data_IF_677128405494
#
_entry.id   IF_677128405494
#
_cell.length_a   1.000
_cell.length_b   1.000
_cell.length_c   1.000
_cell.angle_alpha   90.00
_cell.angle_beta   90.00
_cell.angle_gamma   90.00
#
_symmetry.space_group_name_H-M   'P 1'
#
loop_
_entity.id
_entity.type
_entity.pdbx_description
1 polymer ?
#
# COMPACT_ATOMS: atom_id res chain seq x y z
N UNK A 1 14.58 17.70 -18.28
CA UNK A 1 14.04 18.71 -18.22
C UNK A 1 14.08 20.04 -19.37
N UNK A 2 13.18 20.53 -19.82
CA UNK A 2 13.69 21.61 -20.99
C UNK A 2 14.35 23.35 -20.08
N UNK A 3 14.73 23.57 -20.59
CA UNK A 3 15.45 24.74 -20.40
C UNK A 3 14.05 25.88 -20.08
N UNK A 4 13.15 25.68 -19.47
CA UNK A 4 11.44 26.79 -19.68
C UNK A 4 11.54 27.59 -18.10
N UNK A 5 12.36 28.31 -17.92
CA UNK A 5 12.29 29.50 -16.42
C UNK A 5 13.63 30.31 -16.25
N UNK A 6 13.83 30.90 -15.42
CA UNK A 6 14.26 31.96 -14.76
C UNK A 6 15.60 31.11 -14.42
N UNK A 7 16.94 31.26 -13.71
CA UNK A 7 17.91 30.67 -13.41
C UNK A 7 17.97 30.27 -12.27
N UNK A 8 17.53 30.86 -11.55
CA UNK A 8 17.57 31.04 -10.02
C UNK A 8 15.92 30.22 -9.56
N UNK A 9 15.23 30.13 -10.17
CA UNK A 9 13.99 28.93 -10.02
C UNK A 9 14.23 27.69 -10.31
N UNK A 10 14.95 27.62 -11.07
CA UNK A 10 15.68 26.58 -11.95
C UNK A 10 16.24 25.32 -10.44
N UNK A 11 17.48 26.11 -10.15
CA UNK A 11 18.33 26.17 -8.90
C UNK A 11 17.28 25.47 -7.47
N UNK A 12 16.56 26.40 -7.37
CA UNK A 12 15.47 26.62 -6.61
C UNK A 12 14.77 24.96 -6.33
N UNK A 13 14.46 24.68 -7.58
CA UNK A 13 13.41 23.57 -7.99
C UNK A 13 14.42 22.10 -7.59
N UNK A 14 15.77 22.41 -8.33
CA UNK A 14 16.62 21.26 -8.22
C UNK A 14 16.71 21.13 -7.02
N UNK A 15 16.92 21.80 -5.88
CA UNK A 15 17.68 21.76 -4.68
C UNK A 15 16.41 21.08 -3.57
N UNK A 16 15.36 21.42 -4.46
CA UNK A 16 13.90 21.17 -3.86
C UNK A 16 13.10 19.57 -4.13
N UNK A 17 13.57 19.22 -5.45
CA UNK A 17 13.44 17.74 -6.00
C UNK A 17 14.35 17.59 -5.25
N UNK A 18 16.14 17.42 -4.72
CA UNK A 18 16.90 16.55 -4.25
C UNK A 18 16.61 16.24 -2.92
N UNK A 19 15.72 17.32 -1.82
CA UNK A 19 15.00 17.21 -0.68
C UNK A 19 14.70 16.54 -0.11
N UNK A 20 13.51 16.59 -1.42
CA UNK A 20 11.70 15.96 -1.31
C UNK A 20 11.15 14.93 -1.65
N UNK A 21 12.23 14.84 -2.85
CA UNK A 21 11.81 13.93 -3.88
C UNK A 21 12.48 12.82 -3.21
N UNK A 22 12.00 11.38 -2.56
CA UNK A 22 12.71 10.24 -2.31
C UNK A 22 12.91 9.72 -3.46
N UNK A 23 14.49 9.01 -3.48
CA UNK A 23 14.49 7.59 -4.47
C UNK A 23 13.52 6.88 -4.56
N UNK A 24 12.97 6.17 -5.70
CA UNK A 24 12.06 5.15 -6.13
C UNK A 24 12.77 4.78 -7.69
N UNK A 25 12.22 4.03 -8.30
CA UNK A 25 12.53 2.78 -9.41
C UNK A 25 13.08 3.46 -10.57
N UNK A 26 12.88 4.76 -10.14
CA UNK A 26 13.08 5.65 -11.45
C UNK A 26 13.96 6.82 -11.02
N UNK A 27 14.31 6.92 -9.74
CA UNK A 27 15.01 8.43 -9.40
C UNK A 27 16.30 8.42 -8.33
N UNK A 28 17.12 7.18 -9.16
CA UNK A 28 18.26 7.44 -9.08
C UNK A 28 19.61 7.85 -9.87
N UNK A 29 18.74 8.38 -10.91
CA UNK A 29 19.30 9.00 -12.29
C UNK A 29 19.78 11.01 -11.99
N UNK A 30 20.60 11.16 -12.61
CA UNK A 30 21.39 12.63 -12.51
C UNK A 30 19.94 13.26 -13.31
N UNK A 31 19.72 14.21 -12.33
CA UNK A 31 18.53 15.36 -12.83
C UNK A 31 19.29 16.54 -13.47
N UNK A 32 19.06 16.77 -14.94
CA UNK A 32 20.08 17.75 -15.66
C UNK A 32 19.42 18.15 -16.41
N UNK A 33 19.05 19.58 -17.18
CA UNK A 33 18.48 20.40 -17.42
C UNK A 33 18.94 20.41 -19.22
N UNK A 34 18.61 20.19 -20.07
CA UNK A 34 19.31 20.32 -21.85
C UNK A 34 18.07 21.14 -22.92
N UNK A 35 18.83 21.26 -23.92
CA UNK A 35 17.61 22.08 -24.72
C UNK A 35 16.83 20.84 -25.82
N UNK A 36 15.59 21.60 -25.79
CA UNK A 36 14.47 20.74 -26.20
C UNK A 36 14.95 20.73 -28.06
N UNK A 37 15.91 21.28 -28.48
CA UNK A 37 15.77 21.07 -29.73
C UNK A 37 16.74 20.39 -30.56
N UNK A 38 17.30 19.28 -29.80
CA UNK A 38 18.15 17.94 -30.00
C UNK A 38 17.67 16.80 -29.70
N UNK A 39 16.44 16.88 -28.95
CA UNK A 39 16.61 15.42 -28.00
C UNK A 39 14.97 15.16 -28.15
N UNK A 40 14.92 14.15 -28.73
CA UNK A 40 12.71 13.56 -29.20
C UNK A 40 12.46 13.03 -27.89
N UNK A 41 13.09 12.62 -26.88
CA UNK A 41 12.15 12.57 -25.21
C UNK A 41 12.44 13.84 -24.82
N UNK A 42 13.07 14.65 -25.05
CA UNK A 42 12.94 15.67 -24.02
C UNK A 42 11.42 16.87 -24.83
N UNK A 43 11.39 16.68 -26.43
CA UNK A 43 10.22 16.71 -27.14
C UNK A 43 8.67 16.20 -26.55
N UNK A 44 8.84 14.80 -26.70
CA UNK A 44 8.01 14.05 -25.80
C UNK A 44 7.60 14.58 -24.53
N UNK A 45 8.17 14.94 -23.55
CA UNK A 45 8.01 15.02 -22.30
C UNK A 45 7.45 16.03 -22.40
N UNK A 46 7.84 17.19 -23.40
CA UNK A 46 7.23 18.48 -23.40
C UNK A 46 6.32 18.22 -23.61
N UNK A 47 5.79 17.28 -25.10
CA UNK A 47 4.29 17.34 -25.18
C UNK A 47 3.25 17.03 -24.51
N UNK A 48 3.82 15.69 -23.11
CA UNK A 48 2.69 15.07 -22.33
C UNK A 48 2.58 16.33 -21.24
N UNK A 49 4.12 16.64 -20.90
CA UNK A 49 3.46 18.23 -19.98
C UNK A 49 2.67 18.79 -20.53
N UNK A 50 2.88 19.69 -21.68
CA UNK A 50 2.25 20.37 -22.02
C UNK A 50 0.07 20.28 -22.30
N UNK A 51 -0.34 18.79 -22.51
CA UNK A 51 -1.18 18.18 -22.83
C UNK A 51 -1.45 18.00 -21.23
N UNK A 52 -1.04 17.22 -20.62
CA UNK A 52 -1.70 17.81 -19.00
C UNK A 52 -1.47 19.22 -18.32
N UNK A 53 -0.86 20.04 -18.90
CA UNK A 53 -0.97 21.59 -18.50
C UNK A 53 -2.33 21.79 -18.70
N UNK A 54 -3.03 21.40 -19.92
CA UNK A 54 -4.45 21.88 -20.62
C UNK A 54 -5.75 21.29 -19.45
N UNK A 55 -5.19 20.23 -18.22
CA UNK A 55 -5.69 19.77 -17.70
C UNK A 55 -5.71 20.13 -16.38
N UNK A 56 -4.86 20.56 -15.52
CA UNK A 56 -4.40 21.10 -14.43
C UNK A 56 -3.66 21.94 -13.99
N UNK A 57 -3.19 23.09 -15.21
CA UNK A 57 -2.96 24.48 -14.58
C UNK A 57 -4.19 25.47 -15.40
N UNK A 58 -4.51 25.78 -13.79
CA UNK A 58 -5.73 26.96 -14.02
C UNK A 58 -6.02 27.98 -15.26
N UNK A 59 -4.58 28.58 -15.15
CA UNK A 59 -4.78 29.52 -16.59
C UNK A 59 -4.51 29.06 -17.96
N UNK A 60 -4.72 27.23 -18.10
CA UNK A 60 -4.70 27.02 -19.38
C UNK A 60 -5.68 25.47 -19.45
N UNK A 61 -6.33 25.41 -18.47
CA UNK A 61 -7.34 24.70 -18.48
C UNK A 61 -8.52 24.48 -19.75
N UNK A 62 -8.54 23.99 -20.75
CA UNK A 62 -9.11 23.36 -22.10
C UNK A 62 -10.96 22.65 -21.51
N UNK A 63 -11.95 23.01 -22.72
CA UNK A 63 -12.53 22.06 -22.45
C UNK A 63 -12.45 20.56 -22.74
N UNK A 64 -11.51 20.18 -23.20
CA UNK A 64 -10.68 18.81 -23.72
C UNK A 64 -10.28 18.10 -22.64
N UNK A 65 -10.16 18.79 -21.47
CA UNK A 65 -9.07 18.00 -20.55
C UNK A 65 -9.66 16.89 -20.22
N UNK A 66 -10.90 16.69 -20.06
CA UNK A 66 -11.18 14.83 -19.99
C UNK A 66 -11.04 13.88 -21.40
N UNK A 67 -11.14 13.94 -22.40
CA UNK A 67 -10.79 13.71 -23.83
C UNK A 67 -9.10 13.43 -24.05
N UNK A 68 -7.90 14.17 -23.11
CA UNK A 68 -6.79 14.05 -22.98
C UNK A 68 -6.12 13.65 -22.12
N UNK A 69 -7.15 13.26 -20.78
CA UNK A 69 -6.68 12.24 -19.94
C UNK A 69 -7.09 10.87 -20.29
N UNK A 70 -8.21 10.30 -20.91
CA UNK A 70 -8.83 9.57 -21.28
C UNK A 70 -7.50 8.90 -22.17
N UNK A 71 -7.46 9.33 -23.26
CA UNK A 71 -6.30 9.05 -24.03
C UNK A 71 -4.95 8.64 -23.44
N UNK A 72 -4.04 9.64 -22.71
CA UNK A 72 -3.57 9.27 -21.72
C UNK A 72 -3.77 8.07 -20.71
N UNK A 73 -4.36 7.96 -19.80
CA UNK A 73 -4.68 6.81 -18.80
C UNK A 73 -4.32 5.78 -19.40
N UNK A 74 -4.17 4.90 -20.50
CA UNK A 74 -3.43 3.69 -20.81
C UNK A 74 -2.48 3.83 -21.06
N UNK A 75 -1.57 4.90 -21.04
CA UNK A 75 0.08 5.26 -20.82
C UNK A 75 0.70 5.47 -19.50
N UNK A 76 -0.33 6.34 -19.14
CA UNK A 76 0.09 6.63 -17.69
C UNK A 76 -0.03 5.49 -16.38
N UNK A 77 1.15 5.32 -15.72
CA UNK A 77 1.05 4.31 -14.78
C UNK A 77 0.59 4.97 -13.02
N UNK A 78 0.84 6.71 -13.14
CA UNK A 78 0.39 7.34 -11.72
C UNK A 78 0.49 8.33 -12.29
N UNK A 79 -1.19 9.17 -11.69
CA UNK A 79 -0.69 11.00 -11.77
C UNK A 79 -0.26 10.97 -10.33
N UNK A 80 0.40 11.91 -9.75
CA UNK A 80 1.10 12.41 -8.73
C UNK A 80 1.08 13.78 -8.72
N UNK A 81 -0.37 14.56 -7.53
CA UNK A 81 -0.02 15.91 -7.47
C UNK A 81 0.67 16.58 -6.63
N UNK A 82 1.77 17.71 -6.78
CA UNK A 82 2.41 18.24 -6.04
C UNK A 82 1.79 19.95 -6.04
N UNK A 83 2.39 20.00 -4.26
CA UNK A 83 2.74 19.33 -3.23
C UNK A 83 1.52 18.21 -2.85
N UNK A 84 1.27 17.00 -2.21
CA UNK A 84 0.39 16.34 -2.08
C UNK A 84 -0.91 16.46 -1.02
N UNK A 85 -1.40 17.41 -1.39
CA UNK A 85 -2.60 17.45 -1.14
C UNK A 85 -3.43 16.23 -0.81
N UNK A 86 -3.51 15.88 0.20
CA UNK A 86 -3.91 14.50 1.31
C UNK A 86 -5.86 15.29 1.08
N UNK A 87 -6.33 15.95 0.92
CA UNK A 87 -7.57 16.23 0.14
C UNK A 87 -8.12 15.62 -1.04
N UNK A 88 -7.46 15.75 -2.07
CA UNK A 88 -7.65 15.78 -3.21
C UNK A 88 -7.84 14.39 -4.12
N UNK A 89 -7.25 13.41 -3.34
CA UNK A 89 -7.60 11.74 -3.53
C UNK A 89 -9.07 11.29 -3.60
N UNK A 90 -9.73 11.83 -2.60
CA UNK A 90 -10.95 11.67 -2.20
C UNK A 90 -12.10 11.98 -2.88
N UNK A 91 -12.11 13.12 -3.36
CA UNK A 91 -13.45 13.81 -4.18
C UNK A 91 -13.71 13.48 -5.28
N UNK A 92 -13.00 12.85 -6.32
CA UNK A 92 -13.41 11.79 -7.80
C UNK A 92 -13.72 10.58 -7.13
N UNK A 93 -13.74 9.47 -6.47
CA UNK A 93 -13.83 8.44 -6.08
C UNK A 93 -15.04 8.04 -5.23
N UNK A 94 -15.46 9.24 -4.35
CA UNK A 94 -16.67 9.79 -3.60
C UNK A 94 -17.72 9.72 -4.52
N UNK A 95 -17.56 9.76 -5.93
CA UNK A 95 -18.55 9.88 -6.39
C UNK A 95 -19.90 8.56 -7.30
N UNK A 96 -18.93 7.78 -7.28
CA UNK A 96 -19.41 6.59 -8.12
C UNK A 96 -19.35 4.99 -6.96
N UNK A 97 -19.24 5.26 -5.91
CA UNK A 97 -18.95 4.01 -5.25
C UNK A 97 -19.65 3.98 -3.95
N UNK A 98 -20.99 3.13 -3.88
CA UNK A 98 -21.90 3.15 -2.66
C UNK A 98 -21.50 2.67 -1.66
N UNK A 99 -19.89 1.79 -1.85
CA UNK A 99 -19.34 1.41 -0.84
C UNK A 99 -18.46 2.25 0.08
N UNK A 100 -18.22 2.95 -0.69
CA UNK A 100 -17.01 3.75 0.37
C UNK A 100 -17.15 4.64 1.43
N UNK A 101 -16.63 4.23 2.21
CA UNK A 101 -16.73 5.56 3.69
C UNK A 101 -15.08 6.34 3.72
N UNK A 102 -15.77 7.61 3.89
CA UNK A 102 -14.12 8.39 4.01
C UNK A 102 -13.54 8.31 5.01
N UNK A 103 -14.09 8.02 6.08
CA UNK A 103 -13.49 7.81 7.54
C UNK A 103 -12.58 6.24 7.65
N UNK A 104 -13.08 5.49 7.12
CA UNK A 104 -12.47 4.65 7.00
C UNK A 104 -11.44 4.65 6.10
N UNK A 105 -11.33 4.92 4.83
CA UNK A 105 -10.51 5.30 3.86
C UNK A 105 -9.29 6.09 4.52
N UNK A 106 -9.50 7.49 5.32
CA UNK A 106 -9.00 8.25 6.07
C UNK A 106 -8.18 7.38 7.01
N UNK A 107 -8.36 6.91 7.49
CA UNK A 107 -7.77 6.03 8.65
C UNK A 107 -6.45 5.00 8.07
N UNK A 108 -6.94 4.24 6.80
CA UNK A 108 -6.27 3.45 6.01
C UNK A 108 -4.70 4.50 5.78
N UNK A 109 -4.88 5.57 5.08
CA UNK A 109 -4.48 6.51 3.94
C UNK A 109 -2.99 6.75 5.35
N UNK A 110 -3.95 7.34 6.46
CA UNK A 110 -3.11 7.78 7.60
C UNK A 110 -2.01 7.28 8.16
N UNK A 111 -2.71 5.70 8.67
CA UNK A 111 -2.05 4.83 9.06
C UNK A 111 -0.78 4.15 8.29
N UNK A 112 -0.99 3.94 6.82
CA UNK A 112 0.06 3.75 5.76
C UNK A 112 1.13 5.22 5.64
N UNK A 113 0.99 6.49 5.90
CA UNK A 113 1.71 7.58 5.83
C UNK A 113 2.66 7.73 7.10
N UNK A 114 1.83 7.62 8.72
CA UNK A 114 2.27 7.55 9.78
C UNK A 114 3.52 6.54 10.11
N UNK A 115 3.41 5.45 9.20
CA UNK A 115 4.24 4.34 9.37
C UNK A 115 5.58 4.48 8.45
N UNK A 116 5.30 5.37 7.27
CA UNK A 116 6.47 5.93 6.51
C UNK A 116 7.35 6.75 7.06
N UNK A 117 6.61 7.62 7.63
CA UNK A 117 7.44 8.81 8.14
C UNK A 117 8.38 8.46 9.87
N UNK A 118 7.41 7.65 10.42
CA UNK A 118 7.84 6.88 11.56
C UNK A 118 8.97 5.49 11.44
N UNK A 119 8.88 4.92 10.49
CA UNK A 119 9.85 3.85 9.80
C UNK A 119 11.09 3.87 9.76
N UNK A 120 11.82 3.59 11.02
CA UNK A 120 13.73 3.51 10.60
C UNK A 120 13.93 2.72 9.78
N UNK A 121 14.99 2.72 8.69
CA UNK A 121 15.57 1.44 7.95
C UNK A 121 16.71 1.14 8.48
N UNK A 122 16.80 -0.07 9.07
CA UNK A 122 17.55 -0.85 9.80
C UNK A 122 18.36 -2.14 8.83
N UNK A 123 17.37 -2.70 8.49
CA UNK A 123 17.33 -3.88 7.28
C UNK A 123 16.28 -4.30 6.00
N UNK A 124 17.21 -4.94 5.06
CA UNK A 124 16.51 -4.97 4.03
C UNK A 124 14.74 -5.06 4.23
N UNK A 125 14.49 -5.69 5.01
CA UNK A 125 13.18 -6.31 5.58
C UNK A 125 11.99 -4.77 5.63
N UNK A 126 13.30 -3.64 6.77
CA UNK A 126 12.46 -2.55 6.74
C UNK A 126 12.20 -1.80 5.28
N UNK A 127 13.46 -1.94 4.70
CA UNK A 127 12.91 -1.14 2.97
C UNK A 127 11.88 -1.75 2.76
N UNK A 128 11.88 -3.54 2.63
CA UNK A 128 10.55 -4.04 2.17
C UNK A 128 9.13 -3.51 2.54
N UNK A 129 9.19 -3.27 3.96
CA UNK A 129 8.18 -2.91 4.36
C UNK A 129 7.26 -1.34 4.27
N UNK A 130 8.46 -0.18 3.99
CA UNK A 130 8.57 0.47 3.55
C UNK A 130 7.85 0.82 2.03
N UNK A 131 8.80 0.11 1.29
CA UNK A 131 7.92 -0.23 -0.43
C UNK A 131 6.66 -0.89 -0.31
N UNK A 132 6.10 -1.35 0.76
CA UNK A 132 5.05 -2.33 -0.04
C UNK A 132 4.08 -1.66 0.50
N UNK A 133 3.83 -0.70 1.59
CA UNK A 133 3.07 0.43 2.04
C UNK A 133 3.09 1.55 1.19
N UNK A 134 4.30 1.90 1.03
CA UNK A 134 4.33 2.82 -0.65
C UNK A 134 3.24 2.57 -1.94
N UNK A 135 3.54 0.92 -2.02
CA UNK A 135 2.82 0.73 -3.50
C UNK A 135 1.44 0.17 -3.15
N UNK A 136 0.66 -0.15 -1.92
CA UNK A 136 -0.49 0.21 -1.43
C UNK A 136 -1.14 1.21 -1.80
N UNK A 137 -0.32 2.27 -1.08
CA UNK A 137 -1.06 3.83 -1.08
C UNK A 137 -0.81 4.11 -2.69
N UNK A 138 -0.05 3.85 -3.71
CA UNK A 138 -0.19 4.08 -4.87
C UNK A 138 -1.45 3.61 -5.75
N UNK A 139 -1.64 2.40 -5.13
CA UNK A 139 -2.75 1.62 -5.69
C UNK A 139 -4.09 1.86 -5.18
N UNK A 140 -4.34 2.44 -4.02
CA UNK A 140 -5.39 3.40 -3.02
C UNK A 140 -5.58 4.22 -3.83
N UNK A 141 -4.60 5.07 -3.98
CA UNK A 141 -5.05 6.40 -4.80
C UNK A 141 -5.40 6.39 -6.46
N UNK A 142 -4.59 5.23 -7.04
CA UNK A 142 -4.64 5.64 -8.77
C UNK A 142 -5.66 4.18 -9.72
N UNK A 143 -6.05 3.21 -8.49
CA UNK A 143 -6.60 1.83 -8.88
C UNK A 143 -7.71 1.57 -8.61
N UNK A 144 -8.70 2.07 -7.92
CA UNK A 144 -10.16 2.86 -7.66
C UNK A 144 -9.94 1.15 -6.27
N UNK A 145 -10.83 1.61 -5.00
CA UNK A 145 -10.98 1.79 -3.54
C UNK A 145 -11.28 0.19 -3.45
N UNK A 146 -11.86 -0.46 -4.86
CA UNK A 146 -12.02 -2.01 -4.08
C UNK A 146 -10.70 -2.97 -4.39
N UNK A 147 -10.23 -2.54 -5.67
CA UNK A 147 -9.18 -3.42 -6.26
C UNK A 147 -8.24 -3.94 -5.51
N UNK A 148 -8.11 -5.11 -4.72
CA UNK A 148 -6.97 -6.33 -4.38
C UNK A 148 -5.56 -6.28 -5.00
N UNK A 149 -4.70 -6.14 -4.35
CA UNK A 149 -3.09 -6.23 -5.11
C UNK A 149 -2.84 -7.75 -4.94
N UNK A 150 -2.18 -8.92 -5.75
CA UNK A 150 -1.96 -9.77 -5.51
C UNK A 150 -0.70 -10.16 -5.14
N UNK A 151 -0.57 -11.12 -4.07
CA UNK A 151 0.94 -11.60 -3.29
C UNK A 151 1.92 -11.40 -4.42
N UNK A 152 2.07 -12.12 -5.60
CA UNK A 152 3.03 -12.59 -6.59
C UNK A 152 3.29 -10.89 -7.34
N UNK A 153 2.37 -10.40 -7.20
CA UNK A 153 2.22 -8.64 -7.91
C UNK A 153 2.76 -7.83 -6.78
N UNK A 154 3.01 -7.95 -5.79
CA UNK A 154 3.82 -7.15 -4.61
C UNK A 154 5.08 -7.64 -4.39
N UNK A 155 5.12 -9.22 -4.27
CA UNK A 155 6.84 -10.00 -4.31
C UNK A 155 7.43 -9.38 -5.36
N UNK A 156 7.07 -9.36 -6.84
CA UNK A 156 7.42 -9.19 -8.13
C UNK A 156 7.86 -7.68 -7.73
N UNK A 157 7.08 -6.78 -7.53
CA UNK A 157 7.78 -5.28 -7.63
C UNK A 157 8.79 -4.72 -6.13
N UNK A 158 8.62 -5.79 -4.64
CA UNK A 158 9.52 -5.46 -3.80
C UNK A 158 10.83 -6.04 -4.56
N UNK A 159 10.89 -7.31 -4.94
CA UNK A 159 12.61 -8.37 -5.62
C UNK A 159 13.12 -7.41 -6.08
N UNK A 160 12.54 -6.25 -7.21
CA UNK A 160 13.43 -5.64 -8.40
C UNK A 160 14.67 -4.94 -7.37
N UNK A 161 14.44 -4.19 -6.55
CA UNK A 161 15.76 -3.33 -6.15
C UNK A 161 16.22 -4.49 -4.41
N UNK A 162 15.89 -5.77 -4.64
CA UNK A 162 16.64 -7.06 -3.67
C UNK A 162 17.68 -7.68 -4.35
N UNK A 163 18.69 -8.22 -3.44
CA UNK A 163 19.53 -9.36 -4.10
C UNK A 163 18.98 -10.80 -4.17
N UNK A 164 18.18 -10.60 -3.39
CA UNK A 164 17.99 -12.31 -2.87
C UNK A 164 16.23 -12.67 -3.39
N UNK A 165 15.34 -13.08 -3.71
CA UNK A 165 14.17 -12.97 -4.13
C UNK A 165 13.35 -13.21 -2.83
N UNK A 166 12.37 -12.66 -2.44
CA UNK A 166 11.25 -12.57 -1.56
C UNK A 166 10.32 -13.67 -1.58
N UNK A 167 10.57 -14.82 -0.50
CA UNK A 167 9.70 -15.83 -0.82
C UNK A 167 7.75 -15.38 -0.28
N UNK A 168 7.33 -16.08 -0.30
CA UNK A 168 5.69 -15.37 0.05
C UNK A 168 5.39 -15.91 1.05
N UNK A 169 6.00 -16.57 1.98
CA UNK A 169 6.33 -17.03 3.45
C UNK A 169 6.85 -15.37 4.40
N UNK A 170 7.82 -14.93 3.72
CA UNK A 170 8.91 -14.15 4.03
C UNK A 170 8.35 -12.95 4.00
N UNK A 171 7.27 -12.91 2.84
CA UNK A 171 6.47 -11.83 2.78
C UNK A 171 5.60 -11.90 3.62
N UNK A 172 4.52 -12.36 3.79
CA UNK A 172 3.39 -12.93 4.27
C UNK A 172 3.87 -12.73 6.27
N UNK A 173 5.09 -13.31 6.40
CA UNK A 173 5.62 -13.00 8.18
C UNK A 173 5.99 -11.87 8.38
N UNK A 174 7.12 -11.23 7.32
CA UNK A 174 8.47 -10.52 7.70
C UNK A 174 7.93 -9.26 7.21
N UNK A 175 7.35 -8.65 6.41
CA UNK A 175 6.77 -7.55 5.40
C UNK A 175 5.29 -7.51 6.12
N UNK A 176 4.10 -8.13 5.70
CA UNK A 176 2.79 -7.88 5.88
C UNK A 176 2.52 -7.83 7.61
N UNK A 177 2.63 -8.95 8.25
CA UNK A 177 2.54 -9.25 9.65
C UNK A 177 3.38 -8.36 10.12
N UNK A 178 4.60 -7.55 9.85
CA UNK A 178 5.44 -6.34 10.56
C UNK A 178 4.95 -4.85 10.22
N UNK A 179 4.09 -4.75 8.74
CA UNK A 179 3.57 -3.72 8.57
C UNK A 179 2.36 -3.37 9.88
N UNK A 180 1.41 -4.60 9.51
CA UNK A 180 0.04 -4.89 10.65
C UNK A 180 0.39 -4.67 12.03
N UNK A 181 1.63 -5.48 12.70
CA UNK A 181 2.06 -5.24 13.94
C UNK A 181 2.21 -3.39 14.37
N UNK A 182 2.28 -2.98 13.49
CA UNK A 182 3.13 -1.31 13.49
C UNK A 182 2.31 -0.84 12.89
N UNK A 183 0.90 -1.37 13.15
CA UNK A 183 -0.38 -0.48 13.64
C UNK A 183 -0.99 0.09 12.04
N UNK A 184 -0.23 -0.54 11.13
CA UNK A 184 -0.96 0.21 9.53
C UNK A 184 -1.79 -1.34 9.18
N UNK A 185 -3.17 -0.51 8.86
CA UNK A 185 -4.19 -1.08 8.37
C UNK A 185 -4.34 -1.54 6.74
N UNK A 186 -3.85 -2.51 6.27
CA UNK A 186 -3.67 -3.79 6.03
C UNK A 186 -4.84 -4.95 5.54
N UNK A 187 -6.19 -4.68 4.94
CA UNK A 187 -6.84 -5.69 4.57
C UNK A 187 -6.48 -7.03 3.51
N UNK A 188 -6.58 -8.14 4.02
CA UNK A 188 -5.98 -9.24 3.47
C UNK A 188 -7.55 -10.13 3.07
N UNK A 189 -7.23 -10.30 1.46
CA UNK A 189 -8.71 -11.72 1.32
C UNK A 189 -8.15 -12.61 0.45
N UNK A 190 -8.65 -13.81 0.69
CA UNK A 190 -7.82 -15.15 0.15
C UNK A 190 -9.33 -15.43 -0.60
N UNK A 191 -10.43 -14.60 -1.21
CA UNK A 191 -11.46 -15.12 -1.56
C UNK A 191 -11.41 -15.14 -3.48
N UNK A 192 -11.68 -15.43 -4.06
CA UNK A 192 -11.78 -15.37 -5.96
C UNK A 192 -11.02 -14.49 -5.91
N UNK A 193 -11.84 -13.54 -7.46
CA UNK A 193 -10.63 -12.40 -7.79
C UNK A 193 -9.83 -11.56 -6.25
N UNK A 194 -10.38 -10.95 -5.75
CA UNK A 194 -10.14 -10.23 -4.33
C UNK A 194 -9.26 -10.77 -3.59
N UNK A 195 -8.70 -11.82 -4.32
CA UNK A 195 -7.32 -12.24 -3.45
C UNK A 195 -5.89 -11.44 -3.60
N UNK A 196 -5.53 -11.09 -2.17
CA UNK A 196 -4.68 -10.20 -2.04
C UNK A 196 -4.39 -8.76 -1.08
N UNK A 197 -3.99 -7.91 -1.03
CA UNK A 197 -3.83 -6.73 0.01
C UNK A 197 -4.33 -5.73 -0.61
N UNK A 198 -4.92 -4.91 0.18
CA UNK A 198 -5.14 -3.26 0.23
C UNK A 198 -5.30 -3.03 1.43
N UNK A 199 -5.55 -1.28 1.26
CA UNK A 199 -5.97 -0.94 2.48
C UNK A 199 -7.34 -0.50 2.43
N UNK A 200 -8.07 -0.81 3.60
CA UNK A 200 -9.70 -0.51 3.85
C UNK A 200 -10.14 0.76 3.56
N UNK A 201 -10.98 0.93 2.57
CA UNK A 201 -11.85 2.04 2.08
C UNK A 201 -13.35 1.99 2.69
N UNK A 202 -13.95 0.45 2.93
CA UNK A 202 -15.22 0.13 3.55
C UNK A 202 -15.38 -0.32 4.55
N UNK A 203 -16.47 -0.29 5.04
CA UNK A 203 -16.47 -1.39 6.25
C UNK A 203 -16.57 -2.60 5.70
N UNK A 204 -17.17 -3.30 4.92
CA UNK A 204 -17.23 -4.52 4.09
C UNK A 204 -15.56 -4.71 4.32
N UNK A 205 -14.45 -4.30 3.91
CA UNK A 205 -13.08 -4.68 3.95
C UNK A 205 -13.09 -5.19 5.55
N UNK A 206 -13.12 -4.69 6.16
CA UNK A 206 -12.96 -4.66 7.69
C UNK A 206 -13.87 -5.87 7.93
N UNK A 207 -15.49 -5.63 7.64
CA UNK A 207 -15.54 -7.34 7.79
C UNK A 207 -14.68 -8.41 7.82
N UNK A 208 -14.96 -8.55 5.81
CA UNK A 208 -13.83 -9.88 5.09
C UNK A 208 -13.43 -9.75 5.93
N UNK A 209 -11.76 -9.06 6.46
CA UNK A 209 -10.82 -9.08 7.10
C UNK A 209 -11.31 -9.83 8.54
N UNK A 210 -12.17 -9.33 9.20
CA UNK A 210 -12.57 -10.10 10.81
C UNK A 210 -12.96 -11.62 10.16
N UNK A 211 -14.07 -11.92 9.22
CA UNK A 211 -14.27 -13.28 8.89
C UNK A 211 -13.39 -13.93 8.37
N UNK A 212 -12.57 -13.51 7.62
CA UNK A 212 -11.64 -14.31 7.25
C UNK A 212 -10.70 -15.21 8.61
N UNK A 213 -10.27 -14.04 9.40
CA UNK A 213 -9.55 -14.58 11.02
C UNK A 213 -10.37 -15.69 11.48
N UNK A 214 -11.55 -15.13 11.68
CA UNK A 214 -12.74 -15.97 12.56
C UNK A 214 -12.74 -17.49 11.58
N UNK A 215 -12.68 -17.73 10.25
CA UNK A 215 -12.88 -18.66 9.71
C UNK A 215 -11.30 -19.75 10.08
N UNK A 216 -10.30 -19.17 10.44
CA UNK A 216 -9.35 -19.75 10.62
C UNK A 216 -9.25 -20.05 12.27
N UNK A 217 -8.93 -18.99 13.21
CA UNK A 217 -8.59 -18.70 14.44
C UNK A 217 -10.28 -19.93 15.08
N UNK A 218 -11.72 -19.62 15.10
CA UNK A 218 -12.04 -20.76 15.47
C UNK A 218 -12.12 -22.18 15.68
N UNK A 219 -12.46 -22.89 14.05
CA UNK A 219 -11.66 -24.21 13.80
C UNK A 219 -10.29 -24.76 14.54
N UNK A 220 -8.97 -23.83 14.96
CA UNK A 220 -7.93 -24.28 15.39
C UNK A 220 -7.86 -23.82 16.78
N UNK A 221 -8.72 -23.59 17.37
CA UNK A 221 -9.38 -23.12 18.80
C UNK A 221 -9.71 -24.37 19.52
N UNK A 222 -11.33 -24.85 18.51
CA UNK A 222 -11.77 -25.94 18.63
C UNK A 222 -11.07 -27.84 18.47
N UNK A 223 -9.80 -27.54 17.80
CA UNK A 223 -8.83 -28.65 17.48
C UNK A 223 -8.05 -28.87 18.60
N UNK A 224 -7.70 -27.75 19.28
CA UNK A 224 -6.33 -27.73 20.15
C UNK A 224 -7.56 -27.92 21.42
N UNK A 225 -8.56 -27.52 21.92
CA UNK A 225 -9.84 -27.91 22.88
C UNK A 225 -9.90 -29.52 22.77
N UNK A 226 -10.42 -29.97 21.93
CA UNK A 226 -10.44 -31.32 21.54
C UNK A 226 -9.69 -32.44 22.14
N UNK A 227 -7.76 -31.77 21.86
CA UNK A 227 -6.99 -32.54 21.26
C UNK A 227 -6.67 -32.46 23.37
N UNK A 228 -6.49 -31.21 23.78
CA UNK A 228 -6.24 -31.10 25.77
C UNK A 228 -7.48 -31.81 26.26
N UNK A 229 -9.05 -32.13 26.22
CA UNK A 229 -9.99 -32.94 26.28
C UNK A 229 -9.56 -34.34 26.34
N UNK A 230 -9.17 -34.94 25.65
CA UNK A 230 -8.92 -36.07 25.17
C UNK A 230 -7.76 -36.39 26.18
N UNK A 231 -6.43 -35.82 26.13
CA UNK A 231 -5.86 -35.98 26.78
C UNK A 231 -5.93 -36.04 28.28
N UNK A 232 -6.35 -34.82 28.79
CA UNK A 232 -7.27 -34.98 30.36
C UNK A 232 -7.85 -36.21 30.47
N UNK A 233 -8.81 -36.50 29.50
CA UNK A 233 -9.63 -37.75 29.79
C UNK A 233 -8.89 -39.16 29.70
N UNK A 234 -7.77 -39.30 29.38
CA UNK A 234 -6.81 -40.28 29.21
C UNK A 234 -5.97 -40.37 30.41
N UNK A 235 -5.70 -39.35 31.24
CA UNK A 235 -4.81 -39.42 32.44
C UNK A 235 -5.61 -39.29 33.28
N UNK A 236 -6.81 -39.37 33.16
CA UNK A 236 -7.96 -39.28 34.44
C UNK A 236 -7.50 -38.09 35.12
N UNK A 237 -7.46 -36.38 34.20
CA UNK A 237 -7.21 -35.36 34.94
C UNK A 237 -5.72 -35.06 35.50
N UNK A 238 -4.72 -36.18 35.10
CA UNK A 238 -3.32 -36.30 35.65
C UNK A 238 -2.41 -35.09 35.08
N UNK A 239 -2.98 -34.98 33.71
CA UNK A 239 -2.00 -34.04 32.71
C UNK A 239 -2.58 -32.97 31.71
N UNK A 240 -2.31 -31.37 32.11
CA UNK A 240 -3.35 -30.70 30.97
C UNK A 240 -1.75 -29.88 30.41
N UNK A 241 -2.24 -30.27 29.10
CA UNK A 241 -0.76 -29.86 27.85
C UNK A 241 -0.95 -28.39 27.85
N UNK A 242 -1.92 -27.61 28.37
CA UNK A 242 -1.41 -26.26 28.59
C UNK A 242 -1.29 -25.41 29.83
N UNK A 243 -0.49 -26.32 30.37
CA UNK A 243 -0.39 -25.86 32.05
C UNK A 243 0.87 -24.88 32.35
N UNK A 244 1.47 -25.19 31.29
CA UNK A 244 2.80 -24.59 31.29
C UNK A 244 2.60 -22.69 31.13
N UNK A 245 3.49 -22.21 31.65
CA UNK A 245 3.06 -20.97 31.64
C UNK A 245 3.40 -19.73 30.38
N UNK A 246 4.12 -20.71 29.44
CA UNK A 246 3.92 -19.78 28.13
C UNK A 246 2.57 -20.20 27.30
N UNK A 247 1.49 -20.89 27.47
CA UNK A 247 0.11 -21.09 27.41
C UNK A 247 -0.83 -20.05 28.22
N UNK A 248 -0.05 -19.02 29.06
CA UNK A 248 -1.01 -18.76 29.82
C UNK A 248 -2.66 -18.25 29.45
N UNK A 249 -2.40 -17.50 28.07
CA UNK A 249 -3.36 -16.69 27.52
C UNK A 249 -4.12 -17.57 26.71
N UNK A 250 -3.34 -18.72 25.99
CA UNK A 250 -4.39 -19.39 25.39
C UNK A 250 -4.79 -20.57 26.15
N UNK A 251 -4.66 -20.86 27.44
CA UNK A 251 -5.39 -21.16 28.29
C UNK A 251 -6.55 -20.83 29.07
N UNK A 252 -6.28 -19.37 28.75
CA UNK A 252 -7.97 -18.68 29.49
C UNK A 252 -8.65 -18.35 28.38
N UNK A 253 -8.22 -18.26 27.16
CA UNK A 253 -9.26 -18.38 25.94
C UNK A 253 -10.11 -19.65 26.30
N UNK A 254 -9.32 -21.09 25.64
CA UNK A 254 -10.01 -22.09 25.70
C UNK A 254 -10.88 -22.21 27.05
N UNK A 255 -10.71 -21.83 28.50
CA UNK A 255 -11.60 -22.20 29.21
C UNK A 255 -12.66 -21.23 29.39
N UNK A 256 -12.43 -20.33 28.24
CA UNK A 256 -13.43 -18.94 28.28
C UNK A 256 -14.61 -19.46 27.01
N UNK A 257 -14.02 -20.46 26.55
CA UNK A 257 -14.87 -20.99 24.70
C UNK A 257 -15.93 -22.06 25.44
N UNK A 258 -16.90 -22.29 25.77
CA UNK A 258 -17.70 -22.94 25.69
C UNK A 258 -18.12 -23.87 25.24
#
# INVERSE_FOLDING_TARGET
MDEHGENDFMRQFKKYVQREHMPNLFSGGDFNFGASHGNTMIQLADFIAGTLGRCFDETKISKESKDFLNILQPKITSLNHFPSDNRSYYTEAVKEEATFNPEIAAAGFNSANLFIDQKKVKSQYDTDQINCVKLLLLYFNNYGFNKYTGTKELIRHLTVGRPDSLTEHNFRTKVIGKVRDAGVLVVSSSAGENTGYKLPSSLEDLHKFISHGNSMIMPMLQRIKLFRDKIKLSTLNGTDIVEKNEFKELKKLLDSFK
#
